data_IF_489882135299
#
_entry.id   IF_489882135299
#
_cell.length_a   1.000
_cell.length_b   1.000
_cell.length_c   1.000
_cell.angle_alpha   90.00
_cell.angle_beta   90.00
_cell.angle_gamma   90.00
#
_symmetry.space_group_name_H-M   'P 1'
#
loop_
_entity.id
_entity.type
_entity.pdbx_description
1 polymer ?
#
# COMPACT_ATOMS: atom_id res chain seq x y z
N UNK A 1 -20.83 -26.22 12.81
CA UNK A 1 -19.77 -25.56 13.29
C UNK A 1 -18.94 -24.60 12.17
N UNK A 2 -19.01 -23.35 12.55
CA UNK A 2 -18.15 -22.37 12.07
C UNK A 2 -16.89 -22.80 11.74
N UNK A 3 -16.18 -22.92 10.08
CA UNK A 3 -14.81 -23.35 10.16
C UNK A 3 -14.02 -22.23 10.63
N UNK A 4 -12.85 -22.36 11.46
CA UNK A 4 -11.82 -21.51 11.99
C UNK A 4 -11.73 -20.71 10.87
N UNK A 5 -11.39 -19.63 10.75
CA UNK A 5 -10.83 -19.04 9.79
C UNK A 5 -9.18 -18.86 9.38
N UNK A 6 -9.07 -19.50 8.20
CA UNK A 6 -7.49 -19.41 8.21
C UNK A 6 -6.75 -18.07 8.05
N UNK A 7 -6.13 -17.21 9.10
CA UNK A 7 -5.20 -16.34 9.15
C UNK A 7 -4.12 -16.50 9.01
N UNK A 8 -3.77 -17.65 8.60
CA UNK A 8 -1.87 -17.89 8.97
C UNK A 8 -1.09 -17.26 8.14
N UNK A 9 -2.17 -16.93 6.57
CA UNK A 9 -1.11 -16.32 5.81
C UNK A 9 -1.44 -15.02 5.20
N UNK A 10 -2.29 -14.35 6.07
CA UNK A 10 -3.09 -12.92 6.14
C UNK A 10 -1.87 -11.95 6.28
N UNK A 11 -0.84 -12.28 7.36
CA UNK A 11 0.15 -11.18 7.65
C UNK A 11 1.20 -11.18 6.34
N UNK A 12 1.50 -12.45 6.13
CA UNK A 12 2.64 -12.51 4.94
C UNK A 12 1.95 -11.44 3.71
N UNK A 13 0.66 -11.55 3.33
CA UNK A 13 -0.09 -11.35 2.06
C UNK A 13 0.33 -9.71 2.36
N UNK A 14 -0.60 -9.28 3.65
CA UNK A 14 -0.67 -7.72 4.05
C UNK A 14 1.13 -6.70 3.75
N UNK A 15 2.04 -7.54 3.97
CA UNK A 15 3.49 -7.87 3.72
C UNK A 15 4.00 -7.22 2.67
N UNK A 16 3.36 -8.25 1.87
CA UNK A 16 3.92 -7.97 0.59
C UNK A 16 2.67 -6.89 -0.32
N UNK A 17 1.39 -6.49 0.35
CA UNK A 17 0.84 -5.62 -0.50
C UNK A 17 1.48 -3.89 -0.29
N UNK A 18 2.07 -4.37 1.36
CA UNK A 18 2.64 -2.82 1.87
C UNK A 18 3.53 -2.61 1.09
N UNK A 19 4.57 -3.59 0.77
CA UNK A 19 6.13 -3.48 0.01
C UNK A 19 5.57 -3.10 -1.69
N UNK A 20 4.65 -3.94 -2.08
CA UNK A 20 4.43 -3.31 -3.81
C UNK A 20 3.93 -1.92 -3.42
N UNK A 21 3.19 -1.81 -2.68
CA UNK A 21 2.28 -0.52 -2.68
C UNK A 21 3.33 0.72 -2.36
N UNK A 22 4.31 0.70 -1.64
CA UNK A 22 5.47 1.21 -1.56
C UNK A 22 6.47 1.70 -2.84
N UNK A 23 6.64 0.46 -3.53
CA UNK A 23 7.04 0.01 -4.93
C UNK A 23 6.83 1.42 -5.67
N UNK A 24 5.27 0.67 -5.83
CA UNK A 24 4.49 2.25 -6.84
C UNK A 24 4.36 3.23 -6.28
N UNK A 25 4.57 3.42 -5.17
CA UNK A 25 4.73 5.35 -4.57
C UNK A 25 5.94 5.61 -4.83
N UNK A 26 6.99 5.10 -4.88
CA UNK A 26 8.24 5.26 -5.28
C UNK A 26 8.54 5.77 -6.86
N UNK A 27 7.99 4.89 -7.53
CA UNK A 27 7.91 4.70 -8.86
C UNK A 27 7.37 6.03 -9.41
N UNK A 28 6.12 6.10 -8.80
CA UNK A 28 5.59 7.42 -9.19
C UNK A 28 6.42 8.86 -8.78
N UNK A 29 6.77 8.41 -7.80
CA UNK A 29 7.56 10.03 -6.81
C UNK A 29 8.86 10.18 -8.45
N UNK A 30 9.72 8.71 -8.74
CA UNK A 30 10.70 9.14 -9.54
C UNK A 30 10.27 9.47 -10.89
N UNK A 31 9.09 8.87 -11.30
CA UNK A 31 8.26 9.30 -12.80
C UNK A 31 7.99 11.25 -12.82
N UNK A 32 7.72 11.25 -11.48
CA UNK A 32 7.16 12.55 -11.32
C UNK A 32 8.31 13.60 -12.03
N UNK A 33 9.48 13.50 -10.71
CA UNK A 33 10.49 13.96 -10.48
C UNK A 33 11.69 13.97 -11.79
N UNK A 34 11.27 12.70 -12.96
CA UNK A 34 12.26 12.72 -13.93
C UNK A 34 11.04 13.61 -15.52
N UNK A 35 10.02 13.38 -15.25
CA UNK A 35 9.32 14.12 -16.25
C UNK A 35 8.44 15.22 -15.63
N UNK A 36 8.71 15.81 -15.05
CA UNK A 36 7.63 17.19 -14.96
C UNK A 36 7.54 17.94 -15.33
N UNK A 37 8.30 18.40 -16.95
CA UNK A 37 8.38 19.54 -17.41
C UNK A 37 7.71 18.86 -18.91
N UNK A 38 7.76 17.12 -19.46
CA UNK A 38 7.01 16.76 -20.34
C UNK A 38 5.54 16.32 -19.97
N UNK A 39 4.83 15.91 -18.75
CA UNK A 39 3.80 15.46 -18.94
C UNK A 39 2.91 16.74 -17.99
N UNK A 40 1.29 16.46 -18.14
CA UNK A 40 0.63 17.53 -18.42
C UNK A 40 0.04 17.68 -16.66
N UNK A 41 -0.17 19.07 -16.65
CA UNK A 41 -0.69 19.52 -15.29
C UNK A 41 -1.99 18.59 -14.87
N UNK A 42 -3.07 18.34 -15.15
CA UNK A 42 -4.01 16.68 -15.01
C UNK A 42 -2.95 15.34 -14.68
N UNK A 43 -2.00 15.31 -15.41
CA UNK A 43 -1.59 13.86 -15.11
C UNK A 43 -0.95 14.02 -13.90
N UNK A 44 -0.03 15.21 -13.73
CA UNK A 44 0.72 15.45 -12.56
C UNK A 44 -0.14 15.41 -11.31
N UNK A 45 -1.01 16.03 -11.08
CA UNK A 45 -2.34 15.92 -9.88
C UNK A 45 -2.67 14.59 -10.45
N UNK A 46 -3.09 14.01 -11.03
CA UNK A 46 -3.94 12.66 -10.95
C UNK A 46 -2.82 11.48 -10.34
N UNK A 47 -1.47 11.51 -10.77
CA UNK A 47 -0.25 10.91 -9.88
C UNK A 47 -0.11 11.79 -8.86
N UNK A 48 0.09 12.62 -8.29
CA UNK A 48 0.16 13.07 -6.64
C UNK A 48 -1.14 12.63 -6.02
N UNK A 49 -2.42 12.70 -6.41
CA UNK A 49 -3.95 12.34 -5.36
C UNK A 49 -3.65 10.51 -5.52
N UNK A 50 -3.19 9.84 -6.40
CA UNK A 50 -3.03 8.18 -6.46
C UNK A 50 -1.75 8.28 -5.36
N UNK A 51 -0.64 8.89 -5.26
CA UNK A 51 0.54 8.97 -4.29
C UNK A 51 -0.21 8.96 -2.65
N UNK A 52 -1.35 9.75 -2.80
CA UNK A 52 -1.27 10.44 -0.77
C UNK A 52 -2.62 8.89 -0.70
N UNK A 53 -3.52 8.90 -1.39
CA UNK A 53 -4.08 7.16 -1.44
C UNK A 53 -3.01 6.21 -0.79
N UNK A 54 -2.07 6.27 -1.55
CA UNK A 54 -1.17 4.45 -1.67
C UNK A 54 -0.82 5.24 0.20
N UNK A 55 -0.42 6.28 0.26
CA UNK A 55 0.26 6.68 1.70
C UNK A 55 -0.80 6.26 2.90
N UNK A 56 -2.29 6.61 2.50
CA UNK A 56 -3.30 6.26 3.46
C UNK A 56 -3.42 4.25 3.55
N UNK A 57 -3.15 4.17 2.28
CA UNK A 57 -3.29 1.99 1.97
C UNK A 57 -2.06 1.61 2.75
N UNK A 58 -1.17 2.27 2.98
CA UNK A 58 0.21 1.99 3.89
C UNK A 58 -0.29 2.11 5.25
N UNK A 59 -0.76 2.82 5.49
CA UNK A 59 -1.11 3.21 7.22
C UNK A 59 -2.22 2.31 7.30
N UNK A 60 -3.09 1.95 6.64
CA UNK A 60 -4.48 1.07 6.77
C UNK A 60 -4.02 -0.71 7.18
N UNK A 61 -2.96 -1.07 6.35
CA UNK A 61 -2.39 -2.21 6.17
C UNK A 61 -1.21 -2.35 7.66
N UNK A 62 -0.56 -1.40 7.89
CA UNK A 62 0.25 -1.48 8.66
C UNK A 62 -0.15 -2.11 10.16
N UNK A 63 -1.64 -1.46 10.27
CA UNK A 63 -3.16 -1.53 11.04
C UNK A 63 -3.26 -2.66 11.15
N UNK A 64 -3.38 -3.36 10.23
CA UNK A 64 -4.21 -4.59 10.19
C UNK A 64 -3.17 -5.74 9.73
N UNK A 65 -1.71 -5.56 9.25
CA UNK A 65 -0.74 -6.26 10.26
C UNK A 65 -0.95 -6.74 12.13
N UNK A 66 -0.94 -5.45 12.49
CA UNK A 66 -0.34 -5.47 13.90
C UNK A 66 -1.76 -6.07 14.65
N UNK A 67 -2.85 -6.10 13.80
CA UNK A 67 -4.41 -6.62 14.83
C UNK A 67 -4.35 -8.25 13.98
N UNK A 68 -3.53 -8.54 13.14
CA UNK A 68 -3.34 -10.07 12.52
C UNK A 68 -2.05 -10.59 13.35
N UNK A 69 -1.30 -10.10 13.28
CA UNK A 69 -0.17 -10.55 14.32
C UNK A 69 -0.77 -10.84 15.95
N UNK A 70 -1.34 -9.59 16.22
CA UNK A 70 -2.24 -10.07 17.73
C UNK A 70 -2.73 -11.53 17.86
N UNK A 71 -3.97 -11.30 16.62
CA UNK A 71 -4.66 -13.03 16.59
C UNK A 71 -3.87 -14.01 16.40
N UNK A 72 -2.93 -13.99 16.11
CA UNK A 72 -2.35 -15.15 15.51
C UNK A 72 -1.50 -15.78 16.84
N UNK A 73 -1.43 -14.53 17.83
CA UNK A 73 -0.46 -15.18 18.86
C UNK A 73 -1.27 -15.37 20.17
N UNK A 74 -2.75 -15.75 20.01
CA UNK A 74 -3.61 -15.75 20.95
C UNK A 74 -4.55 -17.18 21.00
#
# INVERSE_FOLDING_TARGET
>A
MAKPDNRSDNVEKLQENVQNTIENFRETQEYLDEHADEISGEEMEQLQEKNARREESIASFREEIKDEAAAQND
#
